data_IF_947008801590
#
_entry.id   IF_947008801590
#
_cell.length_a   1.000
_cell.length_b   1.000
_cell.length_c   1.000
_cell.angle_alpha   90.00
_cell.angle_beta   90.00
_cell.angle_gamma   90.00
#
_symmetry.space_group_name_H-M   'P 1'
#
loop_
_entity.id
_entity.type
_entity.pdbx_description
1 polymer ?
#
# COMPACT_ATOMS: atom_id res chain seq x y z
N UNK A 1 -8.60 7.57 -19.59
CA UNK A 1 -8.01 6.00 -18.50
C UNK A 1 -7.86 7.06 -17.69
N UNK A 2 -8.36 6.75 -16.45
CA UNK A 2 -8.04 7.28 -15.13
C UNK A 2 -6.77 6.73 -14.46
N UNK A 3 -5.59 7.34 -14.57
CA UNK A 3 -4.06 7.01 -13.51
C UNK A 3 -5.01 7.31 -11.72
N UNK A 4 -4.49 6.48 -10.97
CA UNK A 4 -4.79 6.80 -9.51
C UNK A 4 -3.37 6.80 -8.99
N UNK A 5 -2.94 7.44 -7.89
CA UNK A 5 -1.83 7.30 -7.16
C UNK A 5 -2.22 7.00 -6.29
N UNK A 6 -1.07 5.78 -5.56
CA UNK A 6 -1.36 5.19 -4.59
C UNK A 6 0.34 5.12 -3.73
N UNK A 7 0.20 5.16 -2.56
CA UNK A 7 1.57 4.16 -1.93
C UNK A 7 0.88 3.14 -0.96
N UNK A 8 2.13 2.24 -1.14
CA UNK A 8 2.08 0.73 -0.88
C UNK A 8 2.85 0.42 0.00
N UNK A 9 2.87 -0.37 1.48
CA UNK A 9 3.94 -1.11 2.06
C UNK A 9 4.07 -2.31 2.08
N UNK A 10 4.68 -2.75 1.38
CA UNK A 10 4.90 -4.86 1.31
C UNK A 10 5.70 -5.54 2.45
N UNK A 11 4.85 -6.38 2.83
CA UNK A 11 6.15 -6.60 4.02
C UNK A 11 5.58 -8.52 3.39
N UNK A 12 6.68 -9.41 4.03
CA UNK A 12 6.66 -10.70 3.97
C UNK A 12 5.61 -11.50 4.47
N UNK A 13 5.32 -11.06 5.41
CA UNK A 13 5.15 -11.66 6.88
C UNK A 13 3.54 -11.17 7.41
N UNK A 14 2.17 -11.84 7.35
CA UNK A 14 0.83 -11.72 7.95
C UNK A 14 1.01 -10.62 9.12
N UNK A 15 1.69 -11.01 10.10
CA UNK A 15 1.66 -10.34 11.35
C UNK A 15 2.26 -9.21 11.67
N UNK A 16 3.35 -8.99 10.63
CA UNK A 16 3.84 -7.96 10.44
C UNK A 16 2.71 -6.49 9.36
N UNK A 17 2.53 -6.87 8.70
CA UNK A 17 1.41 -6.71 7.97
C UNK A 17 0.06 -5.99 9.19
N UNK A 18 -0.49 -6.89 9.84
CA UNK A 18 -1.56 -6.66 10.95
C UNK A 18 -0.99 -6.07 12.03
N UNK A 19 0.43 -5.67 12.27
CA UNK A 19 0.81 -4.85 13.34
C UNK A 19 1.05 -3.13 12.64
N UNK A 20 1.26 -3.10 11.24
CA UNK A 20 1.68 -2.05 10.56
C UNK A 20 0.30 -1.16 10.59
N UNK A 21 -0.98 -2.19 10.11
CA UNK A 21 -2.65 -1.94 10.36
C UNK A 21 -3.22 -0.90 11.27
N UNK A 22 -2.26 -1.87 12.97
CA UNK A 22 -3.10 -1.46 13.73
C UNK A 22 -2.37 -0.21 14.07
N UNK A 23 -0.92 0.60 13.85
CA UNK A 23 -0.41 1.31 14.25
C UNK A 23 -1.11 2.70 13.34
N UNK A 24 -1.28 2.25 12.12
CA UNK A 24 -2.01 2.97 11.05
C UNK A 24 -3.55 3.36 11.57
N UNK A 25 -4.25 2.58 12.14
CA UNK A 25 -5.45 2.66 12.85
C UNK A 25 -5.25 3.64 14.60
N UNK A 26 -4.07 3.31 14.98
CA UNK A 26 -3.82 4.24 16.03
C UNK A 26 -3.41 6.02 15.63
N UNK A 27 -3.19 6.10 14.14
CA UNK A 27 -2.44 7.69 13.44
C UNK A 27 -1.32 7.90 13.33
N UNK A 28 -0.68 6.59 13.04
CA UNK A 28 0.40 6.40 12.42
C UNK A 28 0.28 6.70 11.50
N UNK A 29 1.82 7.34 10.81
CA UNK A 29 1.96 7.97 9.62
C UNK A 29 2.37 6.88 8.32
N UNK A 30 1.82 6.69 7.56
CA UNK A 30 1.37 5.99 6.67
C UNK A 30 3.19 5.74 5.52
N UNK A 31 3.75 7.04 5.35
CA UNK A 31 4.74 7.23 5.05
C UNK A 31 6.18 6.76 5.80
N UNK A 32 6.37 7.10 7.19
CA UNK A 32 7.29 6.44 8.00
C UNK A 32 7.14 5.03 7.92
N UNK A 33 6.01 4.66 8.23
CA UNK A 33 5.48 3.08 8.24
C UNK A 33 6.46 1.97 7.11
N UNK A 34 6.03 2.74 5.99
CA UNK A 34 6.77 2.39 4.49
C UNK A 34 8.11 2.51 4.31
N UNK A 35 8.38 3.92 4.93
CA UNK A 35 10.22 3.83 5.30
C UNK A 35 10.58 2.67 6.06
N UNK A 36 10.29 2.43 7.36
CA UNK A 36 10.65 1.24 8.47
C UNK A 36 10.46 0.02 7.99
N UNK A 37 9.15 -0.37 7.29
CA UNK A 37 8.91 -1.86 7.12
C UNK A 37 8.46 -2.27 5.85
N UNK A 38 8.30 -1.53 5.29
CA UNK A 38 8.08 -2.03 3.39
C UNK A 38 9.40 -2.35 2.80
N UNK A 39 9.71 -3.69 2.32
CA UNK A 39 10.70 -3.92 2.09
C UNK A 39 10.73 -4.13 0.21
N UNK A 40 10.09 -3.40 -0.16
CA UNK A 40 9.78 -2.34 -1.63
C UNK A 40 10.53 -1.22 -1.78
N UNK A 41 11.96 -1.24 -2.61
CA UNK A 41 12.02 -0.07 -2.93
C UNK A 41 11.63 1.61 -2.82
N UNK A 42 10.41 1.85 -3.11
CA UNK A 42 9.27 2.49 -3.12
C UNK A 42 9.45 3.13 -1.52
N UNK A 43 10.07 2.60 -0.33
CA UNK A 43 9.94 2.80 0.89
C UNK A 43 10.77 4.22 1.02
N UNK A 44 11.96 4.24 0.21
CA UNK A 44 12.91 5.70 -0.20
C UNK A 44 11.54 6.55 -0.22
N UNK A 45 10.67 6.56 -1.11
CA UNK A 45 9.57 7.75 -0.89
C UNK A 45 8.52 7.45 -0.04
N UNK A 46 8.52 7.16 1.18
CA UNK A 46 7.51 6.36 1.54
C UNK A 46 6.60 5.60 1.03
N UNK A 47 6.52 4.62 0.09
CA UNK A 47 5.94 3.89 -0.36
C UNK A 47 5.36 4.18 -1.52
N UNK A 48 4.97 5.72 -1.89
CA UNK A 48 4.49 6.09 -3.32
C UNK A 48 4.98 5.52 -4.41
N UNK A 49 4.20 4.88 -5.07
CA UNK A 49 4.46 4.40 -6.44
C UNK A 49 3.84 5.49 -7.63
N UNK A 50 3.83 6.41 -7.41
CA UNK A 50 3.12 7.49 -8.89
C UNK A 50 2.06 7.08 -9.15
N UNK A 51 1.18 7.56 -9.99
CA UNK A 51 0.45 7.28 -11.04
C UNK A 51 0.13 6.68 -11.94
N UNK A 52 -0.56 5.10 -11.77
CA UNK A 52 -0.87 3.70 -12.38
C UNK A 52 -1.95 3.76 -12.61
N UNK A 53 -2.35 3.41 -14.16
CA UNK A 53 -3.53 2.41 -14.68
C UNK A 53 -3.64 1.46 -14.43
N UNK A 54 -4.38 1.02 -14.96
CA UNK A 54 -5.48 -0.46 -14.95
C UNK A 54 -3.95 -1.36 -15.89
N UNK A 55 -3.65 -2.54 -15.66
CA UNK A 55 -2.93 -3.32 -16.78
C UNK A 55 -1.37 -3.05 -15.91
N UNK A 56 -1.19 -2.04 -15.05
CA UNK A 56 0.81 -2.02 -14.58
C UNK A 56 0.99 -2.94 -13.37
N UNK A 57 0.00 -2.73 -12.62
CA UNK A 57 0.10 -3.93 -11.26
C UNK A 57 -0.72 -5.04 -11.00
N UNK A 58 0.09 -5.78 -10.31
CA UNK A 58 -0.88 -7.22 -10.18
C UNK A 58 -2.52 -7.34 -9.31
N UNK A 59 -2.95 -8.13 -9.95
CA UNK A 59 -4.77 -8.15 -10.32
C UNK A 59 -5.00 -7.77 -8.64
N UNK A 60 -4.71 -8.32 -7.44
CA UNK A 60 -5.03 -8.08 -6.75
C UNK A 60 -4.74 -6.55 -5.75
N UNK A 61 -3.69 -6.17 -6.09
CA UNK A 61 -3.22 -4.91 -5.93
C UNK A 61 -3.90 -3.91 -6.37
N UNK A 62 -4.18 -3.94 -7.57
CA UNK A 62 -5.22 -3.17 -8.57
C UNK A 62 -6.61 -2.95 -8.05
N UNK A 63 -6.90 -4.53 -8.15
CA UNK A 63 -8.22 -4.43 -7.52
C UNK A 63 -8.79 -3.40 -6.15
N UNK A 64 -7.97 -3.60 -5.25
CA UNK A 64 -7.80 -3.55 -3.94
C UNK A 64 -7.24 -1.55 -4.45
N UNK A 65 -6.53 -0.71 -4.84
CA UNK A 65 -6.04 0.87 -5.35
C UNK A 65 -7.22 0.85 -5.79
N UNK A 66 -8.02 0.12 -6.27
CA UNK A 66 -9.08 1.42 -7.39
C UNK A 66 -10.82 1.28 -6.71
N UNK A 67 -10.41 0.39 -5.41
CA UNK A 67 -11.96 -0.08 -4.88
C UNK A 67 -11.88 0.93 -3.71
N UNK A 68 -10.13 1.52 -3.29
CA UNK A 68 -9.99 2.90 -2.27
C UNK A 68 -10.79 4.42 -3.01
N UNK A 69 -11.34 4.52 -1.68
CA UNK A 69 -11.47 6.23 -1.84
C UNK A 69 -10.38 7.52 -1.70
N UNK A 70 -10.06 8.54 -2.09
CA UNK A 70 -9.24 9.36 -2.03
C UNK A 70 -8.73 9.28 -0.60
N UNK A 71 -7.58 9.32 0.01
CA UNK A 71 -7.33 9.17 1.36
C UNK A 71 -7.55 8.02 1.91
N UNK A 72 -8.35 7.02 1.78
CA UNK A 72 -8.39 5.66 2.66
C UNK A 72 -7.21 4.55 2.31
N UNK A 73 -7.09 4.15 3.26
CA UNK A 73 -6.22 2.85 3.52
C UNK A 73 -7.08 1.53 3.18
N UNK A 74 -6.29 0.54 2.61
CA UNK A 74 -7.05 -0.74 2.27
C UNK A 74 -6.65 -2.12 3.39
N UNK A 75 -7.18 -2.93 3.59
CA UNK A 75 -6.75 -3.67 4.46
C UNK A 75 -5.74 -4.35 3.64
N UNK A 76 -5.52 -5.68 4.03
CA UNK A 76 -3.97 -6.14 4.28
C UNK A 76 -4.29 -7.34 2.74
N UNK A 77 -3.95 -6.96 1.65
CA UNK A 77 -4.13 -7.81 0.45
C UNK A 77 -2.64 -8.44 0.49
N UNK A 78 -3.09 -10.10 -0.08
CA UNK A 78 -1.81 -10.94 -0.26
C UNK A 78 -1.92 -10.89 -1.64
N UNK A 79 -0.40 -10.83 -1.94
CA UNK A 79 0.12 -11.33 -3.14
C UNK A 79 1.15 -12.36 -3.23
N UNK A 80 1.24 -12.74 -4.70
CA UNK A 80 2.94 -13.46 -4.90
C UNK A 80 4.06 -12.96 -4.01
N UNK A 81 3.97 -11.63 -3.88
CA UNK A 81 5.24 -10.77 -3.28
C UNK A 81 5.04 -11.19 -1.54
N UNK A 82 4.03 -11.32 -1.17
CA UNK A 82 3.84 -10.60 0.55
C UNK A 82 2.73 -10.36 0.62
N UNK A 83 2.77 -9.32 1.39
CA UNK A 83 1.46 -9.15 1.89
C UNK A 83 1.40 -7.41 1.42
N UNK A 84 0.54 -6.83 1.26
CA UNK A 84 0.24 -5.21 0.86
C UNK A 84 -0.64 -4.30 1.53
N UNK A 85 -0.07 -3.23 1.97
CA UNK A 85 -1.56 -2.38 2.65
C UNK A 85 -1.32 -0.79 1.55
N UNK A 86 -1.75 -0.77 1.32
CA UNK A 86 -2.40 0.01 0.21
C UNK A 86 -3.17 1.78 0.43
N UNK A 87 -2.62 2.95 0.18
CA UNK A 87 -3.15 3.99 0.45
C UNK A 87 -3.29 4.63 -0.63
N UNK A 88 -4.52 5.06 -0.92
CA UNK A 88 -4.66 6.42 -2.29
C UNK A 88 -4.58 7.87 -1.89
N UNK A 89 -3.97 8.22 -2.41
CA UNK A 89 -3.40 9.34 -2.34
C UNK A 89 -4.16 10.47 -3.12
N UNK A 90 -4.59 10.08 -4.35
CA UNK A 90 -5.62 10.71 -5.25
C UNK A 90 -6.84 10.80 -5.23
#
# INVERSE_FOLDING_TARGET
MSKIRCSHILVEKHPKAQEILSELNSGADFSELARRYSVCPSKKKGGDLGFFGKGQMVKEFERAAFKLKKGEVSDIIKTQFGYHIIKRTD
#
